data_IF_441561337799
#
_entry.id   IF_441561337799
#
_cell.length_a   1.000
_cell.length_b   1.000
_cell.length_c   1.000
_cell.angle_alpha   90.00
_cell.angle_beta   90.00
_cell.angle_gamma   90.00
#
_symmetry.space_group_name_H-M   'P 1'
#
loop_
_entity.id
_entity.type
_entity.pdbx_description
1 polymer ?
#
# COMPACT_ATOMS: atom_id res chain seq x y z
N UNK A 1 77.35 52.52 -9.21
CA UNK A 1 75.78 52.25 -9.57
C UNK A 1 75.27 50.85 -8.93
N UNK A 2 74.75 50.85 -8.00
CA UNK A 2 75.20 49.82 -6.79
C UNK A 2 74.04 48.61 -7.21
N UNK A 3 74.52 47.64 -6.92
CA UNK A 3 73.82 46.09 -6.98
C UNK A 3 72.56 45.95 -6.29
N UNK A 4 72.77 46.61 -5.22
CA UNK A 4 71.32 46.74 -4.23
C UNK A 4 69.86 46.83 -5.09
N UNK A 5 69.80 47.35 -6.01
CA UNK A 5 68.52 47.67 -6.53
C UNK A 5 68.09 46.64 -7.32
N UNK A 6 68.55 45.61 -7.67
CA UNK A 6 68.65 44.59 -8.59
C UNK A 6 68.18 43.45 -7.44
N UNK A 7 68.73 43.12 -6.79
CA UNK A 7 67.80 42.55 -5.46
C UNK A 7 66.55 42.61 -4.97
N UNK A 8 66.29 43.65 -4.74
CA UNK A 8 64.91 43.83 -4.14
C UNK A 8 63.70 43.86 -4.98
N UNK A 9 63.81 44.30 -6.09
CA UNK A 9 63.12 43.96 -7.68
C UNK A 9 62.96 42.86 -7.44
N UNK A 10 64.00 41.44 -7.73
CA UNK A 10 63.99 40.14 -7.96
C UNK A 10 63.17 39.48 -6.95
N UNK A 11 63.40 39.91 -5.29
CA UNK A 11 62.44 39.66 -4.00
C UNK A 11 61.23 39.87 -4.95
N UNK A 12 60.73 41.14 -4.98
CA UNK A 12 59.52 40.78 -5.11
C UNK A 12 58.81 40.67 -6.29
N UNK A 13 59.39 40.37 -7.37
CA UNK A 13 59.19 39.57 -8.29
C UNK A 13 59.03 37.87 -7.84
N UNK A 14 59.70 36.85 -7.01
CA UNK A 14 59.79 35.73 -6.88
C UNK A 14 59.09 35.69 -5.69
N UNK A 15 57.95 36.89 -4.92
CA UNK A 15 57.44 36.63 -3.70
C UNK A 15 55.79 37.08 -4.30
N UNK A 16 55.87 37.39 -5.35
CA UNK A 16 54.19 37.91 -5.23
C UNK A 16 53.16 36.86 -5.10
N UNK A 17 53.68 35.61 -4.98
CA UNK A 17 52.39 34.69 -4.37
C UNK A 17 52.02 34.55 -3.34
N UNK A 18 53.71 34.93 -2.12
CA UNK A 18 53.37 35.87 -1.15
C UNK A 18 52.48 36.47 -0.64
N UNK A 19 52.72 37.72 -1.01
CA UNK A 19 51.63 39.03 -1.09
C UNK A 19 50.24 38.89 -1.15
N UNK A 20 50.08 37.96 -2.67
CA UNK A 20 48.86 37.61 -2.92
C UNK A 20 48.18 36.34 -1.70
N UNK A 21 49.07 35.52 -1.32
CA UNK A 21 48.29 34.41 -0.12
C UNK A 21 48.00 35.05 1.14
N UNK A 22 49.26 36.27 1.67
CA UNK A 22 48.86 36.67 2.78
C UNK A 22 47.70 37.75 2.51
N UNK A 23 47.58 38.39 1.69
CA UNK A 23 45.86 39.18 1.46
C UNK A 23 44.71 38.24 0.93
N UNK A 24 44.91 37.54 0.63
CA UNK A 24 43.68 36.56 0.52
C UNK A 24 43.98 35.83 2.13
N UNK A 25 44.87 35.11 2.66
CA UNK A 25 44.58 34.95 3.81
C UNK A 25 44.12 36.13 5.23
N UNK A 26 44.72 37.02 4.87
CA UNK A 26 43.90 38.21 5.37
C UNK A 26 42.38 38.44 5.17
N UNK A 27 42.07 38.67 3.79
CA UNK A 27 40.89 38.66 3.48
C UNK A 27 39.94 37.54 3.95
N UNK A 28 40.67 36.35 3.88
CA UNK A 28 39.58 35.26 4.55
C UNK A 28 40.00 35.64 6.31
N UNK A 29 40.68 36.34 7.01
CA UNK A 29 40.72 36.10 8.46
C UNK A 29 39.80 37.43 8.71
N UNK A 30 39.76 38.09 7.74
CA UNK A 30 38.75 39.43 8.40
C UNK A 30 37.14 39.14 7.73
N UNK A 31 36.95 38.16 6.64
CA UNK A 31 35.68 37.43 6.76
C UNK A 31 35.45 36.17 7.37
N UNK A 32 36.35 35.22 8.39
CA UNK A 32 36.18 34.97 9.71
C UNK A 32 36.01 35.09 10.63
N UNK A 33 36.60 36.72 11.11
CA UNK A 33 36.72 37.08 12.09
C UNK A 33 35.14 37.55 12.58
N UNK A 34 33.81 37.49 11.99
CA UNK A 34 32.54 37.66 12.22
C UNK A 34 32.25 36.23 12.79
N UNK A 35 32.93 35.10 12.91
CA UNK A 35 32.81 33.93 13.06
C UNK A 35 33.32 33.57 14.35
N UNK A 36 34.44 34.07 14.40
CA UNK A 36 35.59 34.09 15.76
C UNK A 36 34.81 34.99 17.06
N UNK A 37 34.31 36.28 16.76
CA UNK A 37 33.74 37.35 17.60
C UNK A 37 32.15 36.07 17.72
N UNK A 38 32.53 35.34 19.05
CA UNK A 38 31.52 35.12 19.49
C UNK A 38 30.56 36.03 19.72
N UNK A 39 29.45 36.41 19.22
CA UNK A 39 28.69 37.66 18.96
C UNK A 39 28.56 37.60 20.72
N UNK A 40 28.61 37.92 21.44
CA UNK A 40 28.56 38.43 22.48
C UNK A 40 27.44 39.44 22.35
N UNK A 41 25.30 38.79 21.97
CA UNK A 41 24.68 39.65 21.95
C UNK A 41 24.87 39.99 23.47
N UNK A 42 24.72 41.26 23.89
CA UNK A 42 24.34 41.56 25.26
C UNK A 42 22.84 41.20 25.34
N UNK A 43 22.60 40.01 26.30
CA UNK A 43 21.99 39.08 26.62
C UNK A 43 21.30 39.88 28.08
N UNK A 44 20.31 39.90 28.53
CA UNK A 44 19.91 40.25 29.69
C UNK A 44 20.64 39.03 30.57
N UNK A 45 20.42 39.13 32.12
CA UNK A 45 21.05 37.80 32.44
C UNK A 45 20.04 36.36 32.86
N UNK A 46 19.38 36.59 32.64
CA UNK A 46 18.53 35.49 32.11
C UNK A 46 18.57 34.71 30.91
N UNK A 47 18.79 35.86 29.41
CA UNK A 47 19.51 35.42 28.43
C UNK A 47 20.73 34.30 28.25
N UNK A 48 21.48 35.55 29.56
CA UNK A 48 22.75 34.30 29.61
C UNK A 48 22.38 33.02 30.08
N UNK A 49 21.57 32.98 31.56
CA UNK A 49 21.60 31.67 31.75
C UNK A 49 20.84 30.76 30.80
N UNK A 50 19.82 31.17 29.96
CA UNK A 50 19.22 30.43 28.62
C UNK A 50 20.37 29.56 27.98
N UNK A 51 21.59 30.44 27.63
CA UNK A 51 22.63 30.08 26.90
C UNK A 51 23.83 29.41 27.32
N UNK A 52 23.94 29.51 29.28
CA UNK A 52 24.95 28.77 29.39
C UNK A 52 24.42 26.96 29.86
N UNK A 53 22.76 27.18 30.13
CA UNK A 53 21.96 25.96 30.07
C UNK A 53 21.73 25.52 29.15
N UNK A 54 21.76 26.08 27.99
CA UNK A 54 21.11 25.44 26.66
C UNK A 54 20.71 24.10 26.35
N UNK A 55 22.06 23.54 26.60
CA UNK A 55 21.91 21.82 25.97
C UNK A 55 20.64 20.95 27.07
N UNK A 56 21.30 21.63 28.25
CA UNK A 56 19.92 20.93 29.69
C UNK A 56 18.32 20.94 28.73
N UNK A 57 18.55 22.63 28.72
CA UNK A 57 17.12 22.98 28.62
C UNK A 57 16.58 22.25 27.50
N UNK A 58 17.40 22.19 26.37
CA UNK A 58 16.90 21.53 25.48
C UNK A 58 16.80 20.40 25.52
N UNK A 59 17.26 19.10 26.10
CA UNK A 59 16.27 18.08 26.55
C UNK A 59 15.62 17.89 27.63
N UNK A 60 15.49 18.78 28.29
CA UNK A 60 13.88 18.76 29.02
C UNK A 60 12.84 19.03 28.19
N UNK A 61 12.73 19.90 27.06
CA UNK A 61 12.00 20.14 26.09
C UNK A 61 11.55 18.60 25.67
N UNK A 62 12.84 18.17 24.89
CA UNK A 62 12.42 17.18 23.98
C UNK A 62 11.53 15.97 24.94
N UNK A 63 12.11 15.55 26.23
CA UNK A 63 12.02 14.43 26.77
C UNK A 63 10.53 14.71 27.71
N UNK A 64 9.69 15.95 27.74
CA UNK A 64 8.20 16.55 27.91
C UNK A 64 7.48 16.54 27.34
N UNK A 65 7.74 16.44 25.52
CA UNK A 65 6.97 16.50 24.81
C UNK A 65 7.22 15.15 23.67
N UNK A 66 8.17 14.45 24.04
CA UNK A 66 8.08 12.97 23.32
C UNK A 66 7.34 12.12 23.83
N UNK A 67 6.62 12.09 24.97
CA UNK A 67 5.08 11.22 25.57
C UNK A 67 3.77 11.88 25.04
N UNK A 68 3.96 13.19 23.80
CA UNK A 68 3.02 13.62 23.82
C UNK A 68 2.88 13.16 22.16
N UNK A 69 4.21 12.88 21.89
CA UNK A 69 4.16 12.11 20.50
C UNK A 69 4.49 13.68 19.44
N UNK A 70 4.82 14.30 20.17
CA UNK A 70 4.80 15.71 19.16
C UNK A 70 6.51 15.57 18.60
N UNK A 71 7.67 14.30 18.54
CA UNK A 71 8.38 14.00 17.60
C UNK A 71 9.29 15.28 17.37
N UNK A 72 10.32 15.66 18.57
CA UNK A 72 11.15 17.04 18.20
C UNK A 72 12.51 16.51 17.91
N UNK A 73 13.13 16.80 16.72
CA UNK A 73 14.38 16.61 15.58
C UNK A 73 15.25 17.93 16.31
N UNK A 74 14.65 18.87 16.40
CA UNK A 74 15.68 20.13 17.01
C UNK A 74 14.92 20.85 18.07
N UNK A 75 15.38 21.64 18.32
CA UNK A 75 15.17 22.25 19.40
C UNK A 75 15.93 23.98 19.52
N UNK A 76 14.97 24.95 19.14
CA UNK A 76 15.94 26.17 18.83
C UNK A 76 15.24 27.36 19.97
N UNK A 77 15.92 27.64 21.07
CA UNK A 77 16.09 28.61 22.06
C UNK A 77 16.09 29.77 21.07
N UNK A 78 15.11 30.55 22.22
CA UNK A 78 14.98 32.01 21.58
C UNK A 78 15.61 32.86 22.88
N UNK A 79 16.72 32.78 23.11
CA UNK A 79 17.62 33.72 24.71
C UNK A 79 17.24 35.15 24.78
N UNK A 80 17.46 35.76 23.99
CA UNK A 80 16.79 37.28 23.27
C UNK A 80 15.13 37.73 23.92
N UNK A 81 14.51 36.53 24.39
CA UNK A 81 13.01 36.58 24.75
C UNK A 81 12.78 36.40 26.27
N UNK A 82 13.86 35.85 26.91
CA UNK A 82 14.43 35.70 28.11
C UNK A 82 13.82 36.61 29.11
N UNK A 83 13.21 36.77 29.88
CA UNK A 83 12.89 36.99 30.74
C UNK A 83 12.36 36.88 32.63
N UNK A 84 12.71 37.33 33.18
CA UNK A 84 13.16 37.06 34.66
C UNK A 84 11.88 37.81 35.66
N UNK A 85 11.19 37.04 36.68
CA UNK A 85 10.47 37.82 37.63
C UNK A 85 10.67 36.90 38.89
N UNK A 86 9.75 37.49 39.82
CA UNK A 86 9.69 36.90 40.78
C UNK A 86 8.30 36.74 40.80
N UNK A 87 7.60 35.94 41.59
CA UNK A 87 5.83 35.41 41.87
C UNK A 87 5.64 36.97 42.08
N UNK A 88 4.74 37.01 42.52
CA UNK A 88 3.98 38.13 43.48
C UNK A 88 3.56 37.49 45.14
N UNK A 89 4.53 37.03 45.62
CA UNK A 89 4.74 35.80 47.00
C UNK A 89 3.59 36.65 47.90
N UNK A 90 3.15 37.90 47.74
CA UNK A 90 2.06 38.38 48.79
C UNK A 90 2.38 38.33 50.05
N UNK A 91 0.93 37.21 50.47
CA UNK A 91 1.27 36.59 52.16
C UNK A 91 2.13 35.26 52.19
N UNK A 92 2.18 34.62 50.84
CA UNK A 92 3.59 33.66 51.19
C UNK A 92 4.83 33.57 50.08
N UNK A 93 5.67 32.82 50.58
CA UNK A 93 6.71 32.93 49.97
C UNK A 93 6.83 33.33 48.18
N UNK A 94 7.93 33.40 47.73
CA UNK A 94 7.85 33.63 46.24
C UNK A 94 9.04 33.20 45.86
N UNK A 95 9.00 32.84 44.76
CA UNK A 95 10.05 31.58 43.81
C UNK A 95 10.46 32.91 42.28
N UNK A 96 11.80 32.83 42.11
CA UNK A 96 12.35 33.13 40.56
C UNK A 96 11.68 32.43 39.35
N UNK A 97 11.53 32.96 38.46
CA UNK A 97 10.82 32.24 37.40
C UNK A 97 11.67 33.14 35.78
N UNK A 98 12.06 32.21 35.24
CA UNK A 98 12.45 32.72 33.84
C UNK A 98 11.53 32.23 32.71
N UNK A 99 11.06 33.29 31.82
CA UNK A 99 9.97 32.99 30.72
C UNK A 99 11.05 33.20 29.65
N UNK A 100 10.81 31.97 29.04
CA UNK A 100 11.36 32.11 27.21
C UNK A 100 10.88 31.41 26.05
N UNK A 101 10.59 31.83 24.99
CA UNK A 101 10.24 31.38 23.65
C UNK A 101 10.66 30.44 23.26
N UNK A 102 10.60 29.09 22.37
CA UNK A 102 11.48 28.23 21.92
C UNK A 102 10.52 27.93 20.35
N UNK A 103 11.10 27.41 19.21
CA UNK A 103 10.53 26.62 18.22
C UNK A 103 11.15 25.28 17.95
N UNK A 104 10.39 24.37 17.52
CA UNK A 104 10.60 22.91 17.24
C UNK A 104 10.81 22.78 15.72
N UNK A 105 11.81 21.95 15.58
CA UNK A 105 12.10 21.21 13.78
C UNK A 105 11.83 22.04 13.37
N UNK A 106 13.17 23.46 13.55
CA UNK A 106 13.12 24.07 12.46
C UNK A 106 11.51 25.07 12.07
N UNK A 107 10.66 25.08 12.54
CA UNK A 107 9.55 25.26 12.31
C UNK A 107 9.10 26.49 13.17
N UNK A 108 8.91 27.43 12.75
CA UNK A 108 7.89 28.49 13.90
C UNK A 108 6.97 28.59 14.45
N UNK A 109 5.94 27.70 13.25
CA UNK A 109 4.55 27.61 13.60
C UNK A 109 4.55 26.65 14.66
N UNK A 110 5.88 25.62 14.54
CA UNK A 110 6.10 24.83 16.07
C UNK A 110 6.50 25.78 17.25
N UNK A 111 5.91 26.49 18.20
CA UNK A 111 6.50 27.15 19.19
C UNK A 111 6.01 27.35 19.89
N UNK A 112 7.02 27.15 21.18
CA UNK A 112 6.32 27.04 22.58
C UNK A 112 7.04 28.15 23.80
N UNK A 113 6.40 28.07 24.74
CA UNK A 113 6.39 29.35 25.60
C UNK A 113 7.43 28.58 26.77
N UNK A 114 8.70 28.42 27.30
CA UNK A 114 8.94 27.55 28.43
C UNK A 114 9.29 28.68 29.85
N UNK A 115 9.15 27.77 31.06
CA UNK A 115 9.37 28.76 32.36
C UNK A 115 10.41 27.55 33.44
N UNK A 116 11.31 28.33 33.40
CA UNK A 116 12.29 27.74 34.14
C UNK A 116 11.82 28.43 35.92
N UNK A 117 11.20 27.61 36.82
CA UNK A 117 11.38 27.79 38.08
C UNK A 117 12.33 27.62 39.21
N UNK A 118 12.88 28.11 39.93
CA UNK A 118 14.02 28.19 40.89
C UNK A 118 13.96 28.38 42.18
N UNK A 119 13.63 27.52 43.01
CA UNK A 119 12.67 26.85 44.25
C UNK A 119 13.67 27.63 45.51
N UNK A 120 14.72 27.30 44.95
CA UNK A 120 15.79 27.99 45.46
C UNK A 120 16.28 29.44 45.90
N UNK A 121 15.69 29.92 44.90
CA UNK A 121 15.76 31.54 44.70
C UNK A 121 14.67 31.91 45.51
N UNK A 122 14.43 32.10 46.45
CA UNK A 122 12.89 32.13 47.03
C UNK A 122 12.71 33.81 47.94
N UNK A 123 12.13 34.20 48.25
CA UNK A 123 11.58 35.91 48.82
C UNK A 123 10.70 35.40 49.64
N UNK A 124 11.25 36.08 50.96
CA UNK A 124 10.26 36.17 52.22
C UNK A 124 8.86 36.59 51.60
N UNK A 125 7.39 36.23 52.53
CA UNK A 125 6.63 37.35 52.22
C UNK A 125 6.72 38.80 52.29
N UNK A 126 5.77 39.33 51.77
CA UNK A 126 5.65 40.62 51.67
C UNK A 126 7.60 41.17 51.11
N UNK A 127 7.75 40.90 50.26
CA UNK A 127 9.38 41.19 50.10
C UNK A 127 9.00 42.35 48.97
N UNK A 128 9.31 43.86 49.25
CA UNK A 128 8.98 44.60 48.30
C UNK A 128 10.36 45.14 47.19
N UNK A 129 11.37 44.76 47.77
CA UNK A 129 12.51 44.79 46.93
C UNK A 129 13.18 43.47 46.78
N UNK A 130 13.37 43.12 45.77
CA UNK A 130 13.40 41.91 45.37
C UNK A 130 14.93 41.48 44.88
N UNK A 131 15.76 40.99 45.64
CA UNK A 131 17.05 40.18 45.38
C UNK A 131 17.57 40.30 43.67
N UNK A 132 18.90 40.70 43.51
CA UNK A 132 19.11 40.38 42.32
C UNK A 132 19.79 38.68 42.42
N UNK A 133 18.77 37.55 41.81
CA UNK A 133 19.41 36.59 41.75
C UNK A 133 20.82 35.81 41.50
N UNK A 134 21.03 37.08 40.36
CA UNK A 134 22.92 36.29 39.99
C UNK A 134 23.53 37.35 40.61
N UNK A 135 23.75 38.27 41.94
CA UNK A 135 24.45 38.79 42.52
C UNK A 135 24.68 38.68 44.11
N UNK A 136 23.36 38.38 44.72
CA UNK A 136 23.12 37.95 45.86
C UNK A 136 23.54 36.82 46.31
N UNK A 137 24.58 36.40 47.54
CA UNK A 137 24.85 35.29 47.90
C UNK A 137 23.31 34.30 48.60
N UNK A 138 22.39 34.74 48.75
CA UNK A 138 21.20 34.31 49.56
C UNK A 138 20.34 33.42 48.29
N UNK A 139 20.42 33.95 47.22
CA UNK A 139 20.23 33.79 46.21
C UNK A 139 20.80 32.39 45.46
N UNK A 140 19.74 30.86 45.54
CA UNK A 140 20.31 30.22 45.10
C UNK A 140 19.65 29.55 43.57
N UNK A 141 20.36 29.18 42.08
CA UNK A 141 19.68 29.25 40.89
C UNK A 141 20.68 27.79 40.14
N UNK A 142 20.86 26.88 41.13
CA UNK A 142 21.59 26.04 40.85
C UNK A 142 20.43 25.11 40.16
N UNK A 143 19.14 24.75 40.62
CA UNK A 143 18.22 24.05 40.75
C UNK A 143 17.06 23.98 40.21
N UNK A 144 16.25 24.13 39.27
CA UNK A 144 15.20 24.07 38.30
C UNK A 144 14.31 23.31 37.78
N UNK A 145 13.12 23.60 38.03
CA UNK A 145 12.07 22.69 37.31
C UNK A 145 11.44 23.65 35.85
N UNK A 146 11.10 23.27 35.06
CA UNK A 146 10.48 23.49 33.74
C UNK A 146 9.06 23.41 33.33
N UNK A 147 8.16 23.96 33.09
CA UNK A 147 6.92 23.76 31.85
C UNK A 147 7.08 24.76 31.06
N UNK A 148 6.16 23.66 29.91
CA UNK A 148 6.05 24.52 28.56
C UNK A 148 4.86 24.20 28.03
N UNK A 149 3.81 25.49 27.52
CA UNK A 149 2.93 25.63 26.53
C UNK A 149 3.52 25.50 25.00
N UNK A 150 2.62 24.57 24.24
CA UNK A 150 3.11 24.67 22.94
C UNK A 150 2.21 25.33 22.31
N UNK A 151 2.10 25.95 21.00
CA UNK A 151 1.40 26.38 20.49
C UNK A 151 0.27 25.82 19.38
N UNK A 152 -1.19 26.47 20.02
CA UNK A 152 -2.34 25.71 19.72
C UNK A 152 -2.42 25.84 17.75
N UNK A 153 -1.64 24.70 17.31
CA UNK A 153 -2.03 24.58 15.75
C UNK A 153 -1.83 23.35 15.39
N UNK A 154 -2.13 22.93 13.92
CA UNK A 154 -2.45 22.07 13.12
C UNK A 154 -0.67 21.23 13.00
N UNK A 155 0.04 22.29 12.73
CA UNK A 155 1.76 21.54 12.65
C UNK A 155 2.17 20.69 13.59
N UNK A 156 1.67 20.35 14.73
CA UNK A 156 1.93 19.18 16.11
C UNK A 156 0.86 17.89 15.45
N UNK A 157 0.75 17.37 14.43
CA UNK A 157 -0.29 16.57 13.95
C UNK A 157 0.28 15.38 13.19
N UNK A 158 1.20 15.99 12.61
CA UNK A 158 1.85 15.80 11.17
C UNK A 158 2.06 14.09 11.16
N UNK A 159 2.05 13.39 12.25
CA UNK A 159 2.26 11.37 12.31
C UNK A 159 1.00 11.32 12.17
N UNK A 160 -0.13 11.71 12.75
CA UNK A 160 -1.39 11.45 11.95
C UNK A 160 -1.53 11.90 10.53
N UNK A 161 -1.30 12.89 9.90
CA UNK A 161 -1.10 12.27 8.55
C UNK A 161 -0.52 11.88 7.59
N UNK A 162 0.60 11.43 8.44
CA UNK A 162 1.46 10.21 8.05
C UNK A 162 0.94 8.79 7.73
N UNK A 163 1.08 8.51 9.32
CA UNK A 163 -0.25 7.32 9.49
C UNK A 163 -1.52 7.30 8.27
N UNK A 164 -2.26 8.32 8.16
CA UNK A 164 -3.06 8.44 7.07
C UNK A 164 -2.72 7.86 5.87
N UNK A 165 -1.79 9.13 5.22
CA UNK A 165 -1.05 8.36 4.27
C UNK A 165 -0.73 7.15 3.91
N UNK A 166 0.17 6.61 4.98
CA UNK A 166 0.76 5.25 4.44
C UNK A 166 -0.44 4.19 4.68
N UNK A 167 -1.30 4.29 5.95
CA UNK A 167 -2.49 3.67 5.42
C UNK A 167 -3.72 3.80 3.92
N UNK A 168 -3.41 5.12 3.68
CA UNK A 168 -4.47 5.34 2.06
C UNK A 168 -3.69 4.71 0.95
N UNK A 169 -2.56 4.93 1.27
CA UNK A 169 -1.34 4.25 0.17
C UNK A 169 -1.44 2.45 0.03
N UNK A 170 -1.46 1.89 0.92
CA UNK A 170 -1.73 0.25 1.29
C UNK A 170 -2.87 -0.13 0.57
N UNK A 171 -4.40 0.74 1.15
CA UNK A 171 -5.31 0.27 0.37
C UNK A 171 -5.53 0.46 -0.71
N UNK A 172 -4.79 1.47 -1.58
CA UNK A 172 -4.79 1.51 -3.27
C UNK A 172 -3.69 0.66 -3.94
N UNK A 173 -2.64 0.24 -3.04
CA UNK A 173 -1.44 -0.67 -3.78
C UNK A 173 -2.75 -1.92 -3.13
N UNK A 174 -3.54 -2.59 -2.70
CA UNK A 174 -4.38 -3.64 -2.65
C UNK A 174 -5.30 -4.21 -3.44
N UNK A 175 -6.30 -2.39 -3.97
CA UNK A 175 -6.93 -2.52 -4.91
C UNK A 175 -6.54 -2.94 -6.00
N UNK A 176 -5.56 -2.05 -6.51
CA UNK A 176 -4.79 -2.30 -7.93
C UNK A 176 -4.45 -3.88 -8.05
N UNK A 177 -3.84 -4.59 -6.83
CA UNK A 177 -2.94 -5.32 -7.09
C UNK A 177 -4.57 -6.39 -7.37
N UNK A 178 -5.53 -6.37 -6.62
CA UNK A 178 -7.11 -7.24 -7.03
C UNK A 178 -7.44 -7.10 -8.33
N UNK A 179 -7.64 -5.50 -8.86
CA UNK A 179 -8.14 -5.23 -10.01
C UNK A 179 -7.30 -5.72 -11.02
N UNK A 180 -6.21 -6.44 -10.88
CA UNK A 180 -5.12 -6.66 -12.19
C UNK A 180 -4.94 -8.08 -11.85
N UNK A 181 -5.43 -8.85 -10.94
CA UNK A 181 -5.50 -10.50 -10.43
C UNK A 181 -7.27 -10.40 -11.04
N UNK A 182 -7.64 -9.69 -11.18
CA UNK A 182 -9.49 -9.75 -12.10
C UNK A 182 -9.35 -9.73 -13.38
N UNK A 183 -8.38 -8.75 -13.93
CA UNK A 183 -8.17 -8.75 -15.43
C UNK A 183 -7.33 -9.76 -15.84
N UNK A 184 -6.51 -10.16 -15.45
CA UNK A 184 -5.72 -11.27 -15.53
C UNK A 184 -6.74 -12.58 -15.91
N UNK A 185 -7.18 -13.22 -14.96
CA UNK A 185 -8.07 -13.71 -15.16
C UNK A 185 -9.13 -13.44 -16.13
N UNK A 186 -10.28 -12.50 -16.47
CA UNK A 186 -10.99 -11.79 -17.50
C UNK A 186 -10.57 -12.79 -18.79
N UNK A 187 -8.80 -11.88 -19.38
CA UNK A 187 -8.39 -12.45 -20.52
C UNK A 187 -7.72 -13.59 -20.89
N UNK A 188 -7.90 -13.86 -19.75
CA UNK A 188 -7.66 -15.88 -19.75
C UNK A 188 -9.16 -16.21 -19.98
N UNK A 189 -10.28 -15.85 -19.86
CA UNK A 189 -11.54 -16.88 -19.49
C UNK A 189 -11.83 -16.23 -21.19
N UNK A 190 -11.35 -15.74 -21.44
CA UNK A 190 -11.79 -15.14 -23.15
C UNK A 190 -11.11 -15.91 -23.64
N UNK A 191 -9.89 -15.96 -23.89
CA UNK A 191 -9.22 -16.64 -24.52
C UNK A 191 -9.16 -18.44 -24.19
N UNK A 192 -9.75 -18.62 -23.14
CA UNK A 192 -9.96 -20.11 -23.05
C UNK A 192 -11.54 -20.34 -24.50
N UNK A 193 -11.66 -19.51 -23.86
CA UNK A 193 -13.62 -19.62 -24.77
C UNK A 193 -13.28 -19.53 -25.92
N UNK A 194 -12.68 -18.85 -26.58
CA UNK A 194 -12.30 -18.53 -27.98
C UNK A 194 -11.71 -19.96 -28.39
N UNK A 195 -10.59 -20.51 -27.88
CA UNK A 195 -9.78 -21.32 -28.55
C UNK A 195 -10.65 -22.93 -28.13
N UNK A 196 -11.48 -23.07 -27.14
CA UNK A 196 -12.51 -23.99 -27.20
C UNK A 196 -13.44 -23.98 -28.19
N UNK A 197 -13.97 -22.59 -28.92
CA UNK A 197 -14.94 -22.35 -29.69
C UNK A 197 -14.60 -22.92 -30.84
N UNK A 198 -13.15 -22.36 -31.62
CA UNK A 198 -12.06 -23.20 -32.42
C UNK A 198 -12.27 -24.75 -32.35
N UNK A 199 -11.60 -25.33 -31.54
CA UNK A 199 -11.58 -26.82 -31.51
C UNK A 199 -13.20 -27.68 -31.24
N UNK A 200 -14.55 -26.46 -31.07
CA UNK A 200 -15.52 -27.67 -30.94
C UNK A 200 -15.80 -27.37 -32.91
N UNK A 201 -15.58 -26.52 -33.41
CA UNK A 201 -15.67 -26.15 -35.06
C UNK A 201 -15.14 -26.94 -35.47
N UNK A 202 -14.02 -27.38 -35.66
CA UNK A 202 -13.15 -28.40 -36.12
C UNK A 202 -13.14 -30.02 -36.16
N UNK A 203 -13.90 -30.36 -34.59
CA UNK A 203 -14.50 -31.45 -34.15
C UNK A 203 -15.86 -31.72 -33.99
N UNK A 204 -16.56 -30.53 -34.36
CA UNK A 204 -18.02 -31.00 -33.74
C UNK A 204 -18.72 -32.02 -34.62
N UNK A 205 -18.40 -32.43 -35.99
CA UNK A 205 -18.79 -33.85 -36.72
C UNK A 205 -18.56 -35.02 -35.94
N UNK A 206 -17.21 -34.83 -35.31
CA UNK A 206 -16.49 -35.88 -34.54
C UNK A 206 -17.53 -36.36 -33.02
N UNK A 207 -17.68 -35.28 -32.67
CA UNK A 207 -18.64 -34.78 -31.57
C UNK A 207 -19.73 -35.59 -31.59
N UNK A 208 -20.64 -34.81 -32.32
CA UNK A 208 -22.07 -35.53 -32.85
C UNK A 208 -22.41 -36.84 -32.77
N UNK A 209 -21.02 -37.40 -33.78
CA UNK A 209 -21.17 -39.15 -33.93
C UNK A 209 -20.89 -39.46 -32.79
N UNK A 210 -20.03 -39.10 -31.95
CA UNK A 210 -19.77 -39.94 -30.37
C UNK A 210 -21.06 -40.15 -29.77
N UNK A 211 -21.55 -38.65 -29.13
CA UNK A 211 -23.07 -38.53 -28.77
C UNK A 211 -23.86 -39.59 -29.49
N UNK A 212 -24.18 -39.45 -30.73
CA UNK A 212 -25.19 -39.66 -31.33
C UNK A 212 -25.02 -41.76 -31.67
N UNK A 213 -24.02 -42.13 -31.54
CA UNK A 213 -23.44 -43.34 -31.27
C UNK A 213 -23.41 -44.52 -29.66
N UNK A 214 -23.44 -43.37 -28.83
CA UNK A 214 -23.88 -43.82 -27.67
C UNK A 214 -25.12 -44.44 -27.30
N UNK A 215 -26.19 -42.65 -27.74
CA UNK A 215 -27.85 -42.66 -27.09
C UNK A 215 -27.98 -43.80 -28.14
N UNK A 216 -27.71 -43.68 -29.03
CA UNK A 216 -28.99 -45.15 -30.10
C UNK A 216 -28.18 -46.26 -30.31
N UNK A 217 -26.74 -46.86 -29.23
CA UNK A 217 -26.92 -47.98 -29.52
C UNK A 217 -27.47 -48.18 -27.66
N UNK A 218 -27.66 -47.38 -26.56
CA UNK A 218 -28.09 -47.76 -25.46
C UNK A 218 -29.76 -47.68 -25.95
N UNK A 219 -30.13 -46.76 -26.53
CA UNK A 219 -31.88 -46.85 -26.66
C UNK A 219 -32.40 -46.41 -28.38
N UNK A 220 -32.20 -47.30 -29.67
CA UNK A 220 -32.18 -47.66 -30.79
C UNK A 220 -33.59 -46.60 -31.19
N UNK A 221 -34.82 -47.12 -30.31
CA UNK A 221 -35.95 -46.08 -30.74
C UNK A 221 -35.90 -44.86 -30.95
N UNK A 222 -34.76 -44.33 -30.29
CA UNK A 222 -35.06 -42.55 -30.28
C UNK A 222 -34.60 -42.30 -31.17
N UNK A 223 -33.41 -42.75 -32.56
CA UNK A 223 -33.33 -42.57 -33.73
C UNK A 223 -34.62 -42.60 -34.67
N UNK A 224 -35.59 -43.37 -34.21
CA UNK A 224 -36.51 -42.98 -35.24
C UNK A 224 -37.45 -41.84 -34.21
N UNK A 225 -37.83 -41.32 -33.18
CA UNK A 225 -38.20 -40.57 -32.76
C UNK A 225 -37.38 -38.66 -33.30
N UNK A 226 -36.34 -38.69 -32.83
CA UNK A 226 -35.30 -37.92 -33.06
C UNK A 226 -34.87 -36.87 -34.27
N UNK A 227 -34.66 -38.48 -35.48
CA UNK A 227 -33.49 -38.27 -36.19
C UNK A 227 -32.33 -38.13 -36.05
N UNK A 228 -31.17 -38.00 -36.64
CA UNK A 228 -29.99 -37.31 -36.17
C UNK A 228 -29.31 -36.27 -35.21
N UNK A 229 -27.97 -36.35 -34.89
CA UNK A 229 -27.93 -34.63 -33.95
C UNK A 229 -27.22 -33.95 -35.17
N UNK A 230 -28.39 -32.47 -35.23
CA UNK A 230 -28.03 -31.69 -36.45
C UNK A 230 -27.15 -30.96 -36.10
N UNK A 231 -26.87 -30.26 -34.44
CA UNK A 231 -25.94 -29.58 -33.69
C UNK A 231 -26.08 -29.84 -32.58
N UNK A 232 -24.57 -29.42 -32.36
CA UNK A 232 -24.15 -29.66 -30.48
C UNK A 232 -22.93 -28.49 -31.10
N UNK A 233 -23.79 -27.15 -29.64
CA UNK A 233 -22.98 -25.98 -29.54
C UNK A 233 -22.85 -25.77 -27.79
N UNK A 234 -21.70 -25.10 -27.23
CA UNK A 234 -21.50 -24.05 -26.21
C UNK A 234 -22.72 -23.90 -25.89
N UNK A 235 -23.84 -24.53 -24.48
CA UNK A 235 -24.78 -23.83 -23.99
C UNK A 235 -25.30 -22.35 -23.74
N UNK A 236 -26.03 -21.47 -24.14
CA UNK A 236 -25.80 -20.56 -23.68
C UNK A 236 -26.60 -20.46 -21.86
N UNK A 237 -26.33 -21.63 -21.21
CA UNK A 237 -26.58 -21.59 -19.90
C UNK A 237 -25.23 -22.26 -18.84
N UNK A 238 -24.08 -21.81 -19.98
CA UNK A 238 -23.11 -21.68 -18.93
C UNK A 238 -23.08 -21.12 -18.07
N UNK A 239 -22.85 -21.24 -17.21
CA UNK A 239 -22.63 -20.20 -15.85
C UNK A 239 -20.96 -19.70 -15.88
N UNK A 240 -20.14 -20.58 -16.27
CA UNK A 240 -18.49 -19.82 -15.99
C UNK A 240 -17.89 -20.88 -17.32
N UNK A 241 -17.22 -20.32 -17.87
CA UNK A 241 -15.92 -20.72 -18.66
C UNK A 241 -14.63 -21.61 -17.59
N UNK A 242 -14.25 -22.58 -17.76
CA UNK A 242 -12.81 -23.20 -16.89
C UNK A 242 -11.84 -23.40 -17.59
N UNK A 243 -10.83 -22.54 -17.31
CA UNK A 243 -9.59 -22.49 -17.25
C UNK A 243 -8.83 -23.82 -17.34
N UNK A 244 -9.32 -25.05 -16.95
CA UNK A 244 -8.45 -25.75 -16.57
C UNK A 244 -9.07 -27.39 -16.03
N UNK A 245 -10.20 -27.72 -17.51
CA UNK A 245 -11.10 -29.17 -16.85
C UNK A 245 -12.02 -28.98 -15.50
N UNK A 246 -12.82 -28.11 -16.45
CA UNK A 246 -14.45 -28.76 -15.52
C UNK A 246 -15.45 -28.52 -16.57
N UNK A 247 -16.75 -29.10 -16.09
CA UNK A 247 -18.42 -29.77 -16.22
C UNK A 247 -18.54 -28.53 -17.48
N UNK A 248 -19.15 -28.77 -18.61
CA UNK A 248 -18.97 -27.63 -19.98
C UNK A 248 -20.32 -28.34 -20.09
N UNK A 249 -20.93 -27.48 -20.65
CA UNK A 249 -22.80 -27.86 -20.84
C UNK A 249 -22.96 -27.61 -22.32
N UNK A 250 -23.32 -28.09 -23.05
CA UNK A 250 -23.89 -28.55 -24.49
C UNK A 250 -24.85 -28.54 -24.75
N UNK A 251 -25.98 -27.36 -25.96
CA UNK A 251 -26.33 -27.78 -26.23
C UNK A 251 -26.96 -28.83 -27.46
N UNK A 252 -27.54 -30.03 -27.59
CA UNK A 252 -27.82 -30.40 -28.67
C UNK A 252 -29.36 -30.73 -29.20
N UNK A 253 -29.35 -30.42 -30.52
CA UNK A 253 -30.45 -30.64 -31.28
C UNK A 253 -30.62 -31.49 -31.93
N UNK A 254 -31.66 -31.68 -32.20
CA UNK A 254 -31.67 -33.06 -33.21
C UNK A 254 -32.55 -32.68 -34.96
N UNK A 255 -32.18 -33.33 -35.99
CA UNK A 255 -33.33 -32.67 -37.09
C UNK A 255 -34.86 -33.29 -37.23
N UNK A 256 -35.46 -33.86 -36.09
CA UNK A 256 -36.93 -33.52 -36.04
C UNK A 256 -37.65 -32.63 -35.44
N UNK A 257 -36.83 -32.33 -34.13
CA UNK A 257 -37.13 -30.93 -33.68
C UNK A 257 -35.80 -29.93 -33.27
N UNK A 258 -35.19 -29.20 -34.90
CA UNK A 258 -34.21 -28.13 -34.78
C UNK A 258 -34.57 -27.26 -34.00
N UNK A 259 -35.65 -27.12 -33.19
CA UNK A 259 -36.16 -25.67 -32.49
C UNK A 259 -35.87 -26.07 -30.83
N UNK A 260 -35.94 -27.03 -30.36
CA UNK A 260 -35.68 -27.60 -29.43
C UNK A 260 -34.12 -28.05 -29.07
N UNK A 261 -33.55 -27.63 -27.61
CA UNK A 261 -32.77 -28.14 -27.14
C UNK A 261 -32.30 -28.95 -25.85
N UNK A 262 -32.23 -30.24 -26.66
CA UNK A 262 -31.77 -31.08 -25.30
C UNK A 262 -30.26 -30.30 -24.34
N UNK A 263 -29.93 -30.55 -22.88
CA UNK A 263 -28.64 -30.21 -22.64
C UNK A 263 -27.45 -31.57 -22.00
N UNK A 264 -26.28 -31.51 -22.61
CA UNK A 264 -25.57 -32.74 -22.17
C UNK A 264 -24.69 -31.67 -20.91
N UNK A 265 -24.01 -32.79 -19.94
CA UNK A 265 -23.14 -31.77 -18.97
C UNK A 265 -22.05 -33.12 -19.00
N UNK A 266 -20.91 -32.38 -19.04
CA UNK A 266 -19.40 -33.38 -19.79
C UNK A 266 -18.54 -32.27 -19.31
N UNK A 267 -17.40 -33.27 -18.79
CA UNK A 267 -15.91 -32.63 -18.45
C UNK A 267 -14.77 -33.47 -19.71
N UNK A 268 -14.08 -32.05 -19.76
CA UNK A 268 -13.63 -32.34 -21.11
C UNK A 268 -12.09 -33.00 -20.95
N UNK A 269 -11.38 -33.42 -21.39
CA UNK A 269 -10.13 -33.63 -21.07
C UNK A 269 -9.06 -33.70 -22.56
N UNK A 270 -7.83 -33.20 -22.01
CA UNK A 270 -7.13 -33.53 -23.31
C UNK A 270 -6.35 -35.35 -23.66
N UNK A 271 -6.03 -35.96 -24.45
CA UNK A 271 -5.59 -37.05 -24.42
C UNK A 271 -4.12 -37.24 -23.66
N UNK A 272 -3.09 -36.29 -23.93
CA UNK A 272 -1.58 -35.99 -24.15
C UNK A 272 -1.45 -34.99 -23.28
N UNK A 273 -2.37 -34.28 -21.93
CA UNK A 273 -2.43 -33.95 -20.59
C UNK A 273 -1.98 -32.46 -21.07
N UNK A 274 -1.97 -31.81 -22.66
CA UNK A 274 -2.25 -30.33 -22.83
C UNK A 274 -3.38 -30.24 -23.07
N UNK A 275 -3.92 -28.63 -21.78
CA UNK A 275 -5.13 -28.43 -22.25
C UNK A 275 -5.57 -27.98 -23.40
N UNK A 276 -6.68 -28.40 -23.55
CA UNK A 276 -7.20 -27.91 -25.54
C UNK A 276 -7.60 -26.38 -25.00
N UNK A 277 -7.56 -25.89 -23.95
CA UNK A 277 -8.21 -24.22 -23.71
C UNK A 277 -6.70 -23.37 -23.95
N UNK A 278 -5.67 -24.68 -24.34
CA UNK A 278 -4.15 -23.80 -24.49
C UNK A 278 -3.84 -24.13 -25.86
N UNK A 279 -4.43 -25.24 -26.09
CA UNK A 279 -4.02 -25.60 -28.08
C UNK A 279 -5.28 -26.29 -28.36
N UNK A 280 -5.92 -25.81 -29.79
CA UNK A 280 -6.98 -26.21 -29.79
C UNK A 280 -6.67 -27.91 -31.03
N UNK A 281 -5.92 -28.11 -31.14
CA UNK A 281 -5.02 -29.02 -32.16
C UNK A 281 -5.32 -30.11 -31.26
N UNK A 282 -5.47 -30.44 -30.13
CA UNK A 282 -5.03 -31.47 -29.11
C UNK A 282 -6.54 -32.31 -29.51
N UNK A 283 -6.34 -33.83 -29.53
CA UNK A 283 -7.37 -34.93 -29.49
C UNK A 283 -7.97 -34.73 -28.08
N UNK A 284 -9.38 -34.39 -27.66
CA UNK A 284 -10.34 -34.76 -26.61
C UNK A 284 -10.89 -35.92 -26.08
N UNK A 285 -11.15 -36.15 -25.15
CA UNK A 285 -11.99 -37.24 -24.65
C UNK A 285 -13.20 -36.66 -23.80
N UNK A 286 -14.07 -36.36 -23.95
CA UNK A 286 -14.83 -36.75 -22.67
C UNK A 286 -15.07 -37.88 -22.00
N UNK A 287 -15.29 -37.04 -20.67
CA UNK A 287 -16.11 -37.93 -19.60
C UNK A 287 -17.38 -37.34 -19.19
N UNK A 288 -18.31 -38.68 -18.33
CA UNK A 288 -18.86 -37.85 -17.52
C UNK A 288 -18.83 -38.00 -16.12
N UNK A 289 -19.52 -37.36 -15.21
CA UNK A 289 -19.64 -37.50 -13.84
C UNK A 289 -19.73 -39.01 -13.45
N UNK A 290 -19.06 -39.47 -12.76
CA UNK A 290 -18.97 -40.35 -11.86
C UNK A 290 -19.85 -41.45 -13.67
N UNK A 291 -19.06 -41.73 -14.56
CA UNK A 291 -19.23 -42.25 -16.06
C UNK A 291 -20.36 -42.51 -16.49
N UNK A 292 -21.94 -41.26 -16.05
CA UNK A 292 -23.14 -41.85 -16.00
C UNK A 292 -23.35 -40.48 -17.44
N UNK A 293 -23.87 -41.18 -18.41
CA UNK A 293 -23.83 -39.82 -19.71
C UNK A 293 -25.65 -39.93 -19.19
N UNK A 294 -25.83 -38.34 -19.51
CA UNK A 294 -27.01 -37.98 -18.96
C UNK A 294 -27.65 -36.59 -20.14
N UNK A 295 -28.49 -36.60 -20.82
CA UNK A 295 -28.90 -35.69 -21.55
C UNK A 295 -30.37 -35.31 -21.03
N UNK A 296 -30.88 -33.66 -21.20
CA UNK A 296 -31.96 -33.24 -20.36
C UNK A 296 -32.54 -32.21 -21.46
N UNK A 297 -34.21 -32.50 -21.56
CA UNK A 297 -34.42 -31.67 -22.34
C UNK A 297 -35.23 -30.59 -21.57
N UNK A 298 -35.50 -29.44 -21.49
CA UNK A 298 -36.17 -28.09 -21.16
C UNK A 298 -37.71 -29.05 -20.90
N UNK A 299 -38.03 -28.44 -19.41
CA UNK A 299 -39.36 -29.02 -19.26
C UNK A 299 -40.46 -28.52 -19.88
N UNK A 300 -41.88 -28.92 -20.22
CA UNK A 300 -42.93 -29.40 -21.00
C UNK A 300 -42.01 -29.27 -22.64
N UNK A 301 -41.17 -29.35 -22.94
CA UNK A 301 -40.67 -29.73 -24.33
C UNK A 301 -40.99 -30.82 -24.85
N UNK A 302 -41.28 -31.09 -26.19
CA UNK A 302 -41.51 -32.55 -27.44
C UNK A 302 -40.11 -33.35 -26.68
N UNK A 303 -39.51 -32.62 -27.21
CA UNK A 303 -38.18 -33.43 -26.46
C UNK A 303 -38.74 -34.31 -25.00
N UNK A 304 -39.27 -33.61 -23.98
CA UNK A 304 -39.11 -33.89 -22.36
C UNK A 304 -40.65 -35.35 -22.83
N UNK A 305 -41.35 -35.02 -23.86
CA UNK A 305 -42.36 -35.89 -23.45
C UNK A 305 -41.60 -37.46 -23.90
N UNK A 306 -40.76 -37.26 -25.90
CA UNK A 306 -40.50 -38.26 -26.23
C UNK A 306 -39.01 -38.86 -24.71
N UNK A 307 -38.50 -38.03 -24.24
CA UNK A 307 -37.20 -38.66 -23.39
C UNK A 307 -38.05 -39.42 -22.34
N UNK A 308 -39.10 -38.98 -21.51
CA UNK A 308 -40.11 -39.36 -20.69
C UNK A 308 -40.61 -41.12 -20.78
N UNK A 309 -40.81 -41.16 -22.08
CA UNK A 309 -41.38 -42.63 -22.88
C UNK A 309 -40.41 -43.11 -23.30
N UNK A 310 -38.84 -43.04 -23.09
CA UNK A 310 -38.15 -43.69 -23.60
C UNK A 310 -37.66 -44.43 -22.49
N UNK A 311 -37.11 -45.92 -22.74
CA UNK A 311 -36.48 -46.87 -21.88
C UNK A 311 -35.96 -46.49 -20.70
N UNK A 312 -34.64 -45.48 -21.28
CA UNK A 312 -33.66 -44.82 -20.35
C UNK A 312 -34.30 -43.67 -19.53
N UNK A 313 -35.65 -43.01 -19.90
CA UNK A 313 -35.78 -42.08 -19.64
C UNK A 313 -36.47 -41.71 -18.18
N UNK A 314 -36.65 -40.61 -17.36
CA UNK A 314 -37.32 -40.31 -16.19
C UNK A 314 -38.35 -39.35 -16.47
N UNK A 315 -39.15 -39.00 -15.94
CA UNK A 315 -40.79 -38.24 -15.67
C UNK A 315 -40.44 -36.56 -15.78
N UNK A 316 -39.30 -36.53 -15.84
CA UNK A 316 -38.52 -35.14 -15.92
C UNK A 316 -38.34 -34.43 -17.42
N UNK A 317 -37.88 -35.41 -18.10
CA UNK A 317 -37.26 -35.40 -19.60
C UNK A 317 -36.18 -35.27 -19.93
N UNK A 318 -35.43 -36.23 -18.62
CA UNK A 318 -33.73 -36.73 -18.65
C UNK A 318 -33.66 -38.33 -19.14
N UNK A 319 -32.78 -38.29 -19.77
CA UNK A 319 -32.49 -40.00 -20.10
C UNK A 319 -30.98 -40.04 -19.76
N UNK A 320 -30.74 -40.99 -18.92
CA UNK A 320 -29.77 -40.90 -18.31
C UNK A 320 -29.16 -42.65 -17.78
N UNK A 321 -27.70 -42.73 -17.91
CA UNK A 321 -27.39 -44.40 -17.61
C UNK A 321 -25.74 -44.99 -17.63
N UNK A 322 -25.51 -45.55 -16.57
CA UNK A 322 -24.07 -45.69 -16.69
C UNK A 322 -23.28 -46.07 -18.19
N UNK A 323 -22.29 -45.76 -18.34
CA UNK A 323 -21.39 -45.93 -20.08
C UNK A 323 -20.94 -47.23 -19.40
N UNK A 324 -20.56 -48.48 -20.13
CA UNK A 324 -20.05 -50.05 -20.08
C UNK A 324 -18.76 -49.44 -19.71
N UNK A 325 -18.45 -50.56 -18.83
CA UNK A 325 -17.08 -50.61 -18.30
C UNK A 325 -15.52 -50.04 -19.01
N UNK A 326 -15.88 -50.89 -20.47
CA UNK A 326 -14.91 -50.93 -21.99
C UNK A 326 -14.62 -49.74 -21.90
N UNK A 327 -15.44 -48.06 -21.63
CA UNK A 327 -14.99 -46.78 -21.90
C UNK A 327 -14.00 -46.21 -21.06
N UNK A 328 -13.95 -46.66 -19.75
CA UNK A 328 -13.33 -46.28 -18.45
C UNK A 328 -14.00 -44.71 -17.89
N UNK A 329 -15.32 -44.87 -18.60
CA UNK A 329 -16.14 -44.00 -18.15
C UNK A 329 -15.80 -42.28 -19.54
N UNK A 330 -15.11 -42.43 -19.77
CA UNK A 330 -14.58 -41.26 -21.62
C UNK A 330 -15.19 -42.27 -22.73
N UNK A 331 -15.64 -41.19 -23.39
CA UNK A 331 -15.66 -40.87 -24.61
C UNK A 331 -14.80 -40.33 -25.80
N UNK A 332 -14.13 -41.02 -26.32
CA UNK A 332 -12.91 -40.49 -27.48
C UNK A 332 -13.73 -39.49 -28.70
N UNK A 333 -13.17 -38.40 -28.59
CA UNK A 333 -13.58 -37.65 -29.97
C UNK A 333 -12.06 -37.30 -30.49
N UNK A 334 -12.10 -38.30 -32.05
CA UNK A 334 -11.06 -38.63 -32.89
C UNK A 334 -10.50 -36.72 -33.14
#
# INVERSE_FOLDING_TARGET
MNHYQYEAFSVFKSKKFIFIFCGIALLVFIACLPSLVEHSYDYTDDGKFIVEHQESIKETIIEMLDPEKKHIQSVTLLPGTAQGEYDNGGSISGNYHIYFSAYVNDNREQSLKGELSFPDAEIPPFTFIHPNPYEDADQDMTSWYADFEVSENSFWDWKREEEVAEYAWKNFADSLSDLGKSLVKQVQTERAALLFDQWLQEHQENFKSAIQTELYRADPELEQSLGKIQSIRLSKRQDYFPYSTKELRFDVTFEKYPEEAATIEAEFYSQDGRSIFKDSSVPAVISFYNGRFAIKSEADSKLSSIFSKSRLGNSIGEISYELPEDYKERILIP
#
